data_IF_285083600463
#
_entry.id   IF_285083600463
#
_cell.length_a   1.000
_cell.length_b   1.000
_cell.length_c   1.000
_cell.angle_alpha   90.00
_cell.angle_beta   90.00
_cell.angle_gamma   90.00
#
_symmetry.space_group_name_H-M   'P 1'
#
loop_
_entity.id
_entity.type
_entity.pdbx_description
1 polymer ?
#
# COMPACT_ATOMS: atom_id res chain seq x y z
N UNK A 1 -55.18 2.38 15.65
CA UNK A 1 -54.20 3.78 15.85
C UNK A 1 -52.75 3.42 16.50
N UNK A 2 -53.17 2.47 17.14
CA UNK A 2 -51.48 2.16 17.82
C UNK A 2 -50.36 2.07 16.86
N UNK A 3 -50.85 1.00 15.90
CA UNK A 3 -49.79 0.03 15.18
C UNK A 3 -48.84 0.82 14.18
N UNK A 4 -50.24 2.04 13.60
CA UNK A 4 -49.20 3.05 12.71
C UNK A 4 -48.61 3.88 13.15
N UNK A 5 -48.63 4.40 14.37
CA UNK A 5 -47.73 5.22 15.18
C UNK A 5 -45.99 4.54 15.50
N UNK A 6 -46.27 2.83 15.43
CA UNK A 6 -45.05 2.28 15.73
C UNK A 6 -44.51 1.78 14.70
N UNK A 7 -45.27 1.52 13.29
CA UNK A 7 -44.15 1.68 12.22
C UNK A 7 -43.41 2.92 11.85
N UNK A 8 -44.45 4.28 12.11
CA UNK A 8 -43.19 5.18 11.96
C UNK A 8 -42.13 5.40 12.52
N UNK A 9 -42.17 5.09 13.65
CA UNK A 9 -41.10 4.93 14.91
C UNK A 9 -39.80 4.54 14.67
N UNK A 10 -40.42 2.80 13.79
CA UNK A 10 -39.39 1.80 13.01
C UNK A 10 -38.81 2.25 12.12
N UNK A 11 -39.66 2.73 11.15
CA UNK A 11 -38.93 3.43 9.69
C UNK A 11 -37.92 4.92 10.04
N UNK A 12 -38.44 5.55 10.58
CA UNK A 12 -36.90 6.88 11.17
C UNK A 12 -36.40 6.22 11.97
N UNK A 13 -36.17 5.18 12.62
CA UNK A 13 -34.88 5.08 13.00
C UNK A 13 -33.84 4.21 12.47
N UNK A 14 -34.94 2.97 11.64
CA UNK A 14 -33.91 2.18 10.49
C UNK A 14 -33.04 3.44 9.41
N UNK A 15 -33.69 4.40 9.35
CA UNK A 15 -33.45 5.58 8.24
C UNK A 15 -32.33 6.09 8.98
N UNK A 16 -32.20 7.04 10.24
CA UNK A 16 -31.14 7.17 11.32
C UNK A 16 -29.92 6.27 11.54
N UNK A 17 -30.44 4.75 10.85
CA UNK A 17 -29.20 4.10 11.21
C UNK A 17 -28.07 3.97 9.96
N UNK A 18 -29.20 4.12 8.80
CA UNK A 18 -28.39 4.01 7.24
C UNK A 18 -27.59 5.25 7.45
N UNK A 19 -27.79 6.24 7.65
CA UNK A 19 -27.32 7.58 7.97
C UNK A 19 -25.82 7.60 8.38
N UNK A 20 -26.18 7.08 10.01
CA UNK A 20 -24.55 7.10 10.47
C UNK A 20 -23.50 6.02 10.40
N UNK A 21 -23.61 4.78 9.19
CA UNK A 21 -22.74 4.42 8.77
C UNK A 21 -21.45 5.14 8.13
N UNK A 22 -20.55 4.83 8.68
CA UNK A 22 -19.38 5.61 8.35
C UNK A 22 -19.12 4.79 6.80
N UNK A 23 -19.31 5.69 5.51
CA UNK A 23 -18.94 4.81 4.47
C UNK A 23 -17.28 4.62 4.79
N UNK A 24 -16.79 3.33 5.00
CA UNK A 24 -15.03 2.66 5.05
C UNK A 24 -14.54 2.96 3.61
N UNK A 25 -14.51 4.39 3.03
CA UNK A 25 -14.29 4.31 1.82
C UNK A 25 -13.06 3.21 1.44
N UNK A 26 -12.75 1.83 1.12
CA UNK A 26 -11.80 1.37 0.84
C UNK A 26 -10.36 2.35 -0.25
N UNK A 27 -9.33 2.16 -0.30
CA UNK A 27 -8.71 2.90 -0.65
C UNK A 27 -7.77 2.39 -1.53
N UNK A 28 -6.87 2.18 -3.11
CA UNK A 28 -6.04 1.44 -3.75
C UNK A 28 -5.01 2.60 -3.54
N UNK A 29 -4.18 2.30 -3.25
CA UNK A 29 -2.97 2.85 -2.94
C UNK A 29 -1.29 1.90 -3.99
N UNK A 30 -1.06 3.03 -4.73
CA UNK A 30 0.51 2.03 -5.31
C UNK A 30 1.59 2.62 -4.96
N UNK A 31 2.40 0.90 -4.64
CA UNK A 31 3.65 0.92 -4.07
C UNK A 31 4.35 0.67 -5.87
N UNK A 32 5.51 1.82 -5.32
CA UNK A 32 6.78 1.25 -6.13
C UNK A 32 8.08 1.69 -5.51
N UNK A 33 8.98 0.25 -5.86
CA UNK A 33 9.78 0.34 -5.36
C UNK A 33 11.38 1.36 -6.25
N UNK A 34 11.86 2.25 -5.33
CA UNK A 34 12.97 3.15 -5.88
C UNK A 34 13.44 2.31 -6.97
N UNK A 35 13.80 3.08 -7.39
CA UNK A 35 14.56 2.83 -9.48
C UNK A 35 16.08 2.33 -8.92
N UNK A 36 16.67 2.67 -8.20
CA UNK A 36 18.07 1.79 -7.68
C UNK A 36 17.80 2.09 -6.00
N UNK A 37 18.49 0.70 -5.43
CA UNK A 37 18.50 0.45 -4.25
C UNK A 37 20.24 0.53 -3.98
N UNK A 38 20.27 1.02 -3.11
CA UNK A 38 21.70 1.67 -2.31
C UNK A 38 22.20 0.64 -1.12
N UNK A 39 22.97 0.35 -0.77
CA UNK A 39 23.49 -0.10 0.64
C UNK A 39 24.94 0.39 0.84
N UNK A 40 25.28 1.71 1.76
CA UNK A 40 26.05 1.69 2.27
C UNK A 40 26.61 0.77 2.91
N UNK A 41 27.98 0.14 2.33
CA UNK A 41 29.04 -0.67 2.97
C UNK A 41 29.40 -0.59 3.67
N UNK A 42 29.35 -0.94 5.02
CA UNK A 42 30.42 -0.02 6.44
C UNK A 42 32.02 -0.15 6.20
N UNK A 43 32.84 -0.92 4.89
CA UNK A 43 34.04 -1.69 4.90
C UNK A 43 34.43 -0.74 3.80
N UNK A 44 34.66 0.89 3.40
CA UNK A 44 35.45 1.32 2.66
C UNK A 44 34.79 2.37 1.75
N UNK A 45 33.01 2.93 1.74
CA UNK A 45 32.84 3.71 1.06
C UNK A 45 32.28 3.28 -0.48
N UNK A 46 32.65 2.18 -0.78
CA UNK A 46 31.64 1.26 -2.03
C UNK A 46 29.91 1.43 -1.78
N UNK A 47 29.30 2.26 -2.27
CA UNK A 47 27.99 1.85 -2.39
C UNK A 47 28.13 0.59 -3.71
N UNK A 48 26.95 -0.23 -3.16
CA UNK A 48 26.20 -1.30 -4.46
C UNK A 48 24.99 -0.56 -4.70
N UNK A 49 24.70 -0.82 -5.62
CA UNK A 49 23.76 -0.43 -6.19
C UNK A 49 22.76 -1.03 -7.11
N UNK A 50 21.80 -1.61 -6.87
CA UNK A 50 20.71 -2.47 -7.72
C UNK A 50 19.68 -1.51 -8.25
N UNK A 51 19.79 -1.74 -10.05
CA UNK A 51 18.47 -1.21 -10.45
C UNK A 51 17.36 -2.23 -10.44
N UNK A 52 16.22 -2.07 -10.46
CA UNK A 52 15.25 -2.44 -10.02
C UNK A 52 14.85 -2.47 -11.47
N UNK A 53 14.06 -3.19 -12.36
CA UNK A 53 13.24 -3.14 -13.57
C UNK A 53 11.93 -2.62 -13.63
N UNK A 54 11.51 -1.88 -12.43
CA UNK A 54 9.86 -1.46 -12.25
C UNK A 54 9.11 -3.04 -11.73
N UNK A 55 8.62 -2.38 -10.70
CA UNK A 55 7.54 -3.33 -10.02
C UNK A 55 6.66 -2.67 -9.18
N UNK A 56 5.93 -1.80 -10.05
CA UNK A 56 4.45 -1.24 -9.24
C UNK A 56 3.70 -2.33 -8.66
N UNK A 57 3.37 -2.43 -7.48
CA UNK A 57 1.69 -2.83 -7.41
C UNK A 57 0.79 -2.44 -6.73
N UNK A 58 -0.40 -2.64 -6.86
CA UNK A 58 -1.67 -1.99 -5.99
C UNK A 58 -1.51 -2.87 -4.87
N UNK A 59 -1.76 -1.84 -3.17
CA UNK A 59 -2.10 -2.35 -2.52
C UNK A 59 -3.76 -2.16 -1.89
N UNK A 60 -4.01 -2.54 -1.40
CA UNK A 60 -5.27 -2.05 -0.79
C UNK A 60 -5.39 -1.96 0.19
N UNK A 61 -5.91 -1.21 1.03
CA UNK A 61 -5.61 -0.22 2.46
C UNK A 61 -7.38 0.77 2.52
N UNK A 62 -7.71 -0.41 4.00
CA UNK A 62 -8.70 0.09 3.86
C UNK A 62 -8.90 1.29 4.98
N UNK A 63 -7.96 2.45 4.99
CA UNK A 63 -7.94 3.56 5.41
C UNK A 63 -6.77 4.38 5.01
N UNK A 64 -6.30 5.47 4.66
CA UNK A 64 -5.21 6.57 3.87
C UNK A 64 -4.74 7.03 5.62
N UNK A 65 -5.54 7.29 6.26
CA UNK A 65 -4.67 7.17 8.00
C UNK A 65 -4.58 6.21 8.35
N UNK A 66 -4.78 5.05 8.02
CA UNK A 66 -4.47 4.05 8.55
C UNK A 66 -2.94 3.59 7.63
N UNK A 67 -2.07 4.97 6.83
CA UNK A 67 -1.30 4.58 6.05
C UNK A 67 0.03 4.35 7.50
N UNK A 68 -0.34 5.39 8.71
CA UNK A 68 -0.21 5.25 10.00
C UNK A 68 0.17 3.83 10.88
N UNK A 69 -0.76 3.15 10.13
CA UNK A 69 -1.24 1.93 11.05
C UNK A 69 -0.96 0.95 10.11
N UNK A 70 -0.44 1.22 9.07
CA UNK A 70 0.07 0.41 7.65
C UNK A 70 0.54 -0.55 8.92
N UNK A 71 0.46 -2.18 9.44
CA UNK A 71 0.59 -2.78 10.35
C UNK A 71 2.20 -3.31 9.85
N UNK A 72 2.41 -3.79 10.66
CA UNK A 72 4.16 -4.28 10.73
C UNK A 72 4.79 -4.73 9.43
N UNK A 73 4.13 -5.14 8.52
CA UNK A 73 4.12 -5.90 7.24
C UNK A 73 3.31 -5.35 6.12
N UNK A 74 3.71 -5.99 4.85
CA UNK A 74 3.09 -5.86 3.72
C UNK A 74 3.38 -7.58 2.87
N UNK A 75 2.54 -7.71 2.26
CA UNK A 75 2.44 -9.18 1.65
C UNK A 75 2.88 -8.39 0.25
N UNK A 76 3.90 -8.96 -0.48
CA UNK A 76 3.99 -8.59 -1.94
C UNK A 76 4.87 -10.11 -2.57
N UNK A 77 4.26 -10.27 -3.32
CA UNK A 77 4.27 -11.52 -4.34
C UNK A 77 4.66 -13.04 -3.41
N UNK A 78 3.75 -12.69 -2.19
CA UNK A 78 3.48 -14.00 -1.61
C UNK A 78 4.80 -14.13 -0.69
N UNK A 79 5.46 -12.90 -0.53
CA UNK A 79 6.51 -13.10 0.27
C UNK A 79 5.76 -11.83 1.29
N UNK A 80 6.15 -12.17 3.03
CA UNK A 80 5.64 -11.01 4.27
C UNK A 80 6.66 -10.12 4.02
N UNK A 81 6.68 -9.25 4.09
CA UNK A 81 7.69 -7.94 4.10
C UNK A 81 7.55 -6.62 5.28
N UNK A 82 8.14 -7.23 6.68
CA UNK A 82 8.23 -6.29 7.25
C UNK A 82 8.39 -4.47 7.37
N UNK A 83 7.60 -3.75 7.52
CA UNK A 83 7.63 -2.15 7.57
C UNK A 83 9.25 -1.97 8.57
N UNK A 84 10.17 -1.72 8.35
CA UNK A 84 11.32 -1.05 9.10
C UNK A 84 11.47 0.00 9.38
N UNK A 85 11.12 1.22 8.68
CA UNK A 85 10.78 2.54 8.85
C UNK A 85 9.89 3.33 7.96
N UNK A 86 9.15 4.05 8.26
CA UNK A 86 8.30 4.87 6.77
C UNK A 86 9.14 6.68 7.28
N UNK A 87 8.90 7.53 6.00
CA UNK A 87 9.30 8.67 6.07
C UNK A 87 7.67 9.72 5.33
N UNK A 88 7.35 10.24 5.39
CA UNK A 88 6.87 11.20 4.56
C UNK A 88 7.33 12.51 3.99
N UNK A 89 7.40 12.44 2.59
CA UNK A 89 8.31 13.55 1.75
C UNK A 89 7.59 14.55 1.59
N UNK A 90 8.23 15.88 1.72
CA UNK A 90 7.27 16.92 1.41
C UNK A 90 6.27 17.34 0.07
N UNK A 91 6.12 16.64 -0.94
CA UNK A 91 5.72 15.79 -2.19
C UNK A 91 4.24 15.21 -1.18
N UNK A 92 3.70 14.55 -0.09
CA UNK A 92 2.57 14.05 0.48
C UNK A 92 2.46 12.41 0.09
N UNK A 93 4.15 12.13 -0.23
CA UNK A 93 3.89 10.59 -0.70
C UNK A 93 4.78 10.15 0.83
N UNK A 94 4.73 8.66 0.81
CA UNK A 94 5.43 7.94 2.28
C UNK A 94 5.93 7.38 1.70
N UNK A 95 7.36 7.32 1.76
CA UNK A 95 9.02 6.55 1.62
C UNK A 95 8.72 5.16 2.99
N UNK A 96 8.62 4.37 2.51
CA UNK A 96 9.16 2.69 3.21
C UNK A 96 10.09 2.18 3.20
N UNK A 97 10.95 1.84 4.32
CA UNK A 97 11.83 0.57 4.19
C UNK A 97 11.53 -0.44 4.64
N UNK A 98 11.87 -1.41 3.80
CA UNK A 98 10.98 -2.89 3.93
C UNK A 98 12.30 -4.37 4.09
N UNK A 99 11.92 -5.02 5.54
CA UNK A 99 12.94 -5.79 5.34
C UNK A 99 11.89 -7.26 5.24
N UNK A 100 13.09 -8.85 4.94
CA UNK A 100 12.23 -9.17 5.05
C UNK A 100 12.07 -10.09 6.14
N UNK A 101 10.68 -10.34 6.24
CA UNK A 101 9.82 -11.21 7.85
C UNK A 101 11.37 -12.29 7.93
N UNK A 102 11.91 -13.23 7.27
CA UNK A 102 12.95 -14.02 7.48
C UNK A 102 13.95 -13.44 8.31
N UNK A 103 14.38 -12.30 7.88
CA UNK A 103 15.57 -11.83 8.27
C UNK A 103 16.59 -12.12 7.80
N UNK A 104 16.60 -12.60 6.61
CA UNK A 104 17.50 -12.48 5.46
C UNK A 104 17.67 -11.22 4.59
N UNK A 105 18.73 -10.75 3.58
CA UNK A 105 19.28 -10.00 2.82
C UNK A 105 18.20 -10.04 1.96
N UNK A 106 17.68 -9.37 0.92
CA UNK A 106 17.67 -9.36 -0.48
C UNK A 106 18.97 -9.74 -1.25
N UNK A 107 18.55 -10.58 -1.85
CA UNK A 107 19.87 -11.13 -2.61
C UNK A 107 21.13 -11.14 -2.28
N UNK A 108 21.17 -11.44 -0.67
CA UNK A 108 22.48 -11.67 0.23
C UNK A 108 23.11 -10.50 -0.03
N UNK A 109 22.51 -8.95 -0.06
CA UNK A 109 23.53 -8.12 -0.14
C UNK A 109 22.46 -6.69 0.30
N UNK A 110 21.31 -6.59 0.22
CA UNK A 110 20.03 -5.58 0.55
C UNK A 110 19.17 -6.02 1.78
N UNK A 111 19.55 -5.41 3.18
CA UNK A 111 18.96 -5.63 4.21
C UNK A 111 17.88 -5.43 3.92
N UNK A 112 17.49 -3.95 3.46
CA UNK A 112 15.91 -3.16 3.31
C UNK A 112 16.10 -3.39 2.06
N UNK A 113 14.34 -2.90 1.29
CA UNK A 113 14.22 -2.39 -0.12
C UNK A 113 13.34 -0.78 0.76
N UNK A 114 13.76 0.40 -0.37
CA UNK A 114 13.19 0.97 -0.32
C UNK A 114 12.16 1.61 -1.31
N UNK A 115 10.97 1.83 -0.71
CA UNK A 115 9.77 2.03 -2.12
C UNK A 115 9.12 3.36 -1.55
N UNK A 116 8.19 3.68 -2.48
CA UNK A 116 7.19 4.89 -2.70
C UNK A 116 5.59 4.47 -2.67
N UNK A 117 4.94 5.11 -1.67
CA UNK A 117 3.45 4.75 -1.80
C UNK A 117 2.89 6.05 -2.11
N UNK A 118 1.91 5.97 -3.21
CA UNK A 118 1.37 6.84 -4.14
C UNK A 118 -0.74 6.56 -3.91
N UNK A 119 -1.49 7.59 -3.50
CA UNK A 119 -2.53 7.10 -3.31
C UNK A 119 -3.07 6.97 -5.26
N UNK A 120 -3.95 6.50 -5.28
CA UNK A 120 -4.32 5.88 -6.67
C UNK A 120 -5.77 6.73 -6.58
N UNK A 121 -6.22 7.45 -7.93
CA UNK A 121 -7.16 8.54 -7.39
C UNK A 121 -8.23 7.54 -8.16
N UNK A 122 -8.20 6.48 -8.86
CA UNK A 122 -9.11 5.22 -9.70
C UNK A 122 -7.67 4.45 -10.41
N UNK A 123 -7.85 2.66 -9.94
CA UNK A 123 -7.38 1.59 -9.92
C UNK A 123 -8.19 1.17 -11.43
N UNK A 124 -7.65 1.26 -12.34
CA UNK A 124 -7.63 0.30 -13.75
C UNK A 124 -7.08 -0.77 -14.11
N UNK A 125 -7.51 -2.30 -13.59
CA UNK A 125 -6.88 -3.31 -13.79
C UNK A 125 -6.40 -3.13 -15.40
N UNK A 126 -4.89 -3.05 -15.67
CA UNK A 126 -4.57 -2.87 -16.57
C UNK A 126 -5.18 -4.16 -17.44
N UNK A 127 -5.39 -3.53 -18.86
CA UNK A 127 -6.06 -4.27 -19.93
C UNK A 127 -4.12 -4.71 -20.46
N UNK A 128 -4.47 -6.01 -20.47
CA UNK A 128 -2.72 -6.44 -20.77
C UNK A 128 -2.60 -5.86 -22.45
N UNK A 129 -1.53 -5.40 -22.36
CA UNK A 129 -1.25 -4.46 -23.36
C UNK A 129 -0.45 -5.99 -24.17
N UNK A 130 -1.42 -5.98 -25.15
CA UNK A 130 -1.49 -6.88 -26.35
C UNK A 130 -0.15 -6.66 -26.91
N UNK A 131 1.11 -7.16 -26.83
CA UNK A 131 2.36 -6.87 -27.64
C UNK A 131 1.63 -7.20 -29.21
N UNK A 132 1.91 -6.54 -30.40
CA UNK A 132 1.50 -6.99 -31.29
C UNK A 132 3.39 -7.84 -32.20
N UNK A 133 2.98 -9.42 -31.72
CA UNK A 133 3.77 -9.83 -32.80
C UNK A 133 4.49 -9.33 -34.04
N UNK A 134 5.95 -8.58 -33.86
CA UNK A 134 6.50 -8.24 -35.35
C UNK A 134 6.83 -9.62 -35.81
N UNK A 135 6.24 -10.10 -37.37
CA UNK A 135 6.65 -11.34 -38.29
C UNK A 135 7.92 -10.40 -38.70
#
# INVERSE_FOLDING_TARGET
>A
MMIVKLLRISFSLALLVAFLSPANAQQWVEFQFDEFQSVEVSTGGLSKQLKFPEKRFVLQINDLNSLRHLGNSLNVYGNMLLIDNWSSTSDGKIRLSLRREDGRDFFNTFPTLTGTIKPLTRYEPGEEESSPESN
#
